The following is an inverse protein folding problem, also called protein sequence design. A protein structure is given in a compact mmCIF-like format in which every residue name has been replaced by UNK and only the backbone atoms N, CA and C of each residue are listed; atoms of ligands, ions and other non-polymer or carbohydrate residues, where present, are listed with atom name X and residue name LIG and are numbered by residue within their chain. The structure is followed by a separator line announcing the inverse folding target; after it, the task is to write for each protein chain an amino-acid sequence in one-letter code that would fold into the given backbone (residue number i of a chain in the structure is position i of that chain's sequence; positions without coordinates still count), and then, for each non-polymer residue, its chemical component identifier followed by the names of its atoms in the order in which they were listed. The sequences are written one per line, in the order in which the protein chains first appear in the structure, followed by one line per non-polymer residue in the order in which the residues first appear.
data_IF_413220885988
#
_entry.id   IF_413220885988
#
_cell.length_a   1.000
_cell.length_b   1.000
_cell.length_c   1.000
_cell.angle_alpha   90.00
_cell.angle_beta   90.00
_cell.angle_gamma   90.00
#
_symmetry.space_group_name_H-M   'P 1'
#
loop_
_entity.id
_entity.type
_entity.pdbx_description
1 polymer ?
#
# COMPACT_ATOMS: atom_id res chain seq x y z
N UNK A 1 -4.93 -12.41 3.18
CA UNK A 1 -4.40 -13.08 1.98
C UNK A 1 -6.25 -13.61 1.06
N UNK A 2 -6.63 -14.82 1.49
CA UNK A 2 -7.67 -15.02 0.80
C UNK A 2 -8.56 -14.05 0.18
N UNK A 3 -9.22 -12.87 1.27
CA UNK A 3 -9.44 -11.92 1.49
C UNK A 3 -9.55 -10.91 0.05
N UNK A 4 -8.07 -10.55 -0.21
CA UNK A 4 -7.68 -9.57 -0.81
C UNK A 4 -7.83 -10.46 -2.12
N UNK A 5 -8.03 -11.82 -2.44
CA UNK A 5 -8.26 -12.34 -3.61
C UNK A 5 -9.87 -12.40 -4.25
N UNK A 6 -10.37 -12.93 -3.33
CA UNK A 6 -12.21 -13.09 -3.44
C UNK A 6 -12.67 -11.54 -3.34
N UNK A 7 -11.76 -10.28 -3.06
CA UNK A 7 -12.73 -8.69 -2.94
C UNK A 7 -12.22 -8.49 -4.24
N UNK A 8 -11.29 -8.82 -5.27
CA UNK A 8 -10.37 -8.35 -6.36
C UNK A 8 -9.82 -7.42 -5.78
N UNK A 9 -9.32 -7.18 -5.10
CA UNK A 9 -7.93 -6.22 -4.22
C UNK A 9 -6.63 -6.54 -5.52
N UNK A 10 -6.33 -5.15 -5.63
CA UNK A 10 -5.09 -4.68 -6.17
C UNK A 10 -3.94 -5.21 -5.30
N UNK A 11 -3.86 -5.04 -4.21
CA UNK A 11 -2.44 -5.22 -3.37
C UNK A 11 -2.86 -5.94 -1.78
N UNK A 12 -1.30 -5.82 -1.19
CA UNK A 12 -1.45 -6.06 0.39
C UNK A 12 -0.47 -4.93 0.86
N UNK A 13 -0.80 -4.38 2.08
CA UNK A 13 0.19 -3.56 3.04
C UNK A 13 0.38 -4.62 3.93
N UNK A 14 1.74 -4.48 4.53
CA UNK A 14 2.45 -4.96 5.40
C UNK A 14 2.95 -3.40 6.37
N UNK A 15 2.82 -3.99 7.97
CA UNK A 15 2.89 -2.75 8.27
C UNK A 15 3.74 -3.78 9.42
N UNK A 16 4.68 -3.28 10.29
CA UNK A 16 5.56 -3.92 11.24
C UNK A 16 6.35 -5.59 10.26
N UNK A 17 7.27 -4.50 9.55
CA UNK A 17 8.04 -5.90 8.51
C UNK A 17 9.45 -6.23 9.92
N UNK A 18 9.24 -5.59 10.50
CA UNK A 18 10.40 -5.72 11.59
C UNK A 18 10.41 -6.73 13.14
N UNK A 19 9.25 -7.83 12.78
CA UNK A 19 8.56 -8.30 13.06
C UNK A 19 8.67 -9.95 12.40
N UNK A 20 8.33 -9.90 11.71
CA UNK A 20 8.66 -10.88 10.26
C UNK A 20 9.96 -12.13 10.49
N UNK A 21 10.55 -12.24 11.20
CA UNK A 21 11.84 -13.09 11.52
C UNK A 21 12.53 -13.17 10.30
N UNK A 22 12.89 -11.51 10.55
CA UNK A 22 13.84 -10.94 9.60
C UNK A 22 15.41 -12.28 9.84
N UNK A 23 15.90 -12.77 10.63
CA UNK A 23 17.10 -13.28 10.36
C UNK A 23 16.39 -15.09 10.61
N UNK A 24 15.29 -15.31 10.43
CA UNK A 24 15.29 -16.88 10.64
C UNK A 24 15.75 -17.79 11.68
N UNK A 25 15.34 -16.96 13.12
CA UNK A 25 14.83 -17.93 14.23
C UNK A 25 14.38 -18.23 14.26
N UNK A 26 13.07 -17.82 14.05
CA UNK A 26 11.95 -19.30 14.07
C UNK A 26 11.74 -20.05 13.46
N UNK A 27 13.31 -20.71 12.58
CA UNK A 27 13.29 -21.75 12.28
C UNK A 27 12.38 -22.20 10.51
N UNK A 28 11.44 -21.21 10.32
CA UNK A 28 10.77 -21.37 8.94
C UNK A 28 11.49 -20.35 8.05
N UNK A 29 12.92 -20.23 8.20
CA UNK A 29 13.57 -18.85 7.02
C UNK A 29 13.06 -17.46 7.20
N UNK A 30 14.20 -16.25 6.59
CA UNK A 30 13.76 -15.33 6.81
C UNK A 30 12.02 -14.54 6.32
N UNK A 31 11.82 -14.01 6.92
CA UNK A 31 10.52 -13.13 6.10
C UNK A 31 9.05 -14.53 6.29
N UNK A 32 9.14 -15.16 6.96
CA UNK A 32 7.99 -15.99 6.23
C UNK A 32 6.58 -15.56 6.16
N UNK A 33 6.18 -14.55 6.43
CA UNK A 33 4.59 -13.63 6.36
C UNK A 33 5.34 -13.27 5.11
N UNK A 34 6.04 -12.33 4.89
CA UNK A 34 5.47 -11.74 3.28
C UNK A 34 6.26 -12.83 2.17
N UNK A 35 7.02 -13.77 2.72
CA UNK A 35 7.25 -14.78 1.59
C UNK A 35 5.91 -15.34 1.26
N UNK A 36 5.15 -16.06 2.06
CA UNK A 36 4.01 -16.30 2.27
C UNK A 36 2.78 -15.64 1.55
N UNK A 37 2.86 -14.51 1.61
CA UNK A 37 2.32 -13.04 1.02
C UNK A 37 2.87 -13.31 -0.56
N UNK A 38 3.78 -12.95 -0.77
CA UNK A 38 4.55 -13.20 -2.19
C UNK A 38 4.51 -14.05 -2.99
N UNK A 39 4.27 -14.97 -2.13
CA UNK A 39 4.11 -16.58 -2.95
C UNK A 39 2.30 -16.82 -3.60
N UNK A 40 1.66 -16.36 -2.34
CA UNK A 40 0.04 -16.27 -2.84
C UNK A 40 -0.37 -15.35 -4.25
N UNK A 41 0.22 -14.07 -3.66
CA UNK A 41 -0.34 -13.16 -4.69
C UNK A 41 0.47 -13.75 -6.21
N UNK A 42 1.83 -14.20 -6.04
CA UNK A 42 2.37 -14.25 -7.57
C UNK A 42 1.85 -15.52 -8.24
N UNK A 43 0.94 -16.84 -7.24
CA UNK A 43 0.49 -17.81 -7.73
C UNK A 43 -0.32 -18.09 -9.23
N UNK A 44 -0.81 -16.65 -9.90
CA UNK A 44 -1.47 -16.68 -10.88
C UNK A 44 -0.21 -16.38 -12.49
N UNK A 45 0.60 -16.65 -11.83
CA UNK A 45 1.63 -16.25 -12.96
C UNK A 45 2.52 -17.37 -13.55
N UNK A 46 2.10 -18.84 -13.23
CA UNK A 46 2.68 -20.17 -13.39
C UNK A 46 2.03 -21.29 -13.52
N UNK A 47 0.46 -21.46 -13.70
CA UNK A 47 0.16 -22.22 -13.58
C UNK A 47 -0.97 -22.57 -14.49
N UNK A 48 -0.36 -22.00 -16.28
CA UNK A 48 -1.02 -22.84 -17.08
C UNK A 48 -0.08 -22.82 -17.93
N UNK A 49 0.84 -24.15 -18.04
CA UNK A 49 1.50 -24.68 -19.19
C UNK A 49 1.94 -26.21 -18.22
N UNK A 50 0.48 -26.85 -18.00
CA UNK A 50 0.50 -27.98 -18.64
C UNK A 50 -0.85 -28.08 -19.52
N UNK A 51 -0.94 -28.32 -20.62
CA UNK A 51 -2.07 -28.73 -21.61
C UNK A 51 -3.61 -28.22 -21.73
N UNK A 52 -3.83 -26.50 -22.44
CA UNK A 52 -4.55 -26.52 -23.44
C UNK A 52 -4.38 -25.52 -24.30
N UNK A 53 -4.00 -26.17 -25.88
CA UNK A 53 -4.19 -25.69 -26.83
C UNK A 53 -4.92 -24.46 -26.59
N UNK A 54 -5.35 -23.29 -26.64
CA UNK A 54 -5.92 -22.15 -26.64
C UNK A 54 -5.48 -21.05 -28.50
N UNK A 55 -6.05 -21.75 -29.28
CA UNK A 55 -5.67 -21.17 -30.46
C UNK A 55 -6.55 -19.32 -30.93
N UNK A 56 -6.41 -18.22 -29.88
CA UNK A 56 -6.99 -17.93 -29.81
C UNK A 56 -6.57 -16.33 -29.02
N UNK A 57 -5.87 -15.80 -30.06
CA UNK A 57 -5.02 -14.17 -30.09
C UNK A 57 -5.62 -13.60 -28.85
N UNK A 58 -6.94 -13.27 -28.79
CA UNK A 58 -8.04 -12.07 -28.43
C UNK A 58 -7.49 -12.29 -26.50
N UNK A 59 -6.87 -13.93 -25.99
CA UNK A 59 -6.70 -14.33 -24.71
C UNK A 59 -5.50 -13.25 -24.26
N UNK A 60 -4.95 -12.37 -25.18
CA UNK A 60 -3.27 -11.93 -24.64
C UNK A 60 -3.12 -10.51 -24.14
N UNK A 61 -4.55 -10.34 -23.71
CA UNK A 61 -4.33 -9.05 -22.88
C UNK A 61 -4.91 -8.73 -21.68
N UNK A 62 -5.20 -9.89 -20.70
CA UNK A 62 -4.58 -10.07 -19.78
C UNK A 62 -3.16 -10.28 -19.61
N UNK A 63 -2.57 -8.99 -19.63
CA UNK A 63 -1.13 -9.06 -18.70
C UNK A 63 -1.40 -8.88 -17.81
N UNK A 64 -1.08 -9.85 -16.83
CA UNK A 64 -0.99 -10.23 -15.58
C UNK A 64 -0.74 -9.01 -14.63
N UNK A 65 -1.29 -8.13 -14.02
CA UNK A 65 -1.09 -6.83 -13.44
C UNK A 65 -0.62 -7.25 -12.20
N UNK A 66 0.70 -7.72 -12.13
CA UNK A 66 1.38 -7.90 -10.86
C UNK A 66 0.70 -6.98 -9.40
N UNK A 67 0.84 -7.72 -8.73
CA UNK A 67 -0.36 -7.11 -7.66
C UNK A 67 0.67 -6.40 -6.87
N UNK A 68 0.24 -5.53 -6.35
CA UNK A 68 1.13 -5.22 -5.24
C UNK A 68 0.97 -4.99 -4.12
N UNK A 69 2.75 -4.92 -3.66
CA UNK A 69 2.73 -4.96 -2.03
C UNK A 69 3.66 -3.79 -1.55
N UNK A 70 2.49 -3.58 -0.63
CA UNK A 70 2.91 -2.01 0.00
C UNK A 70 3.64 -2.26 1.26
N UNK A 71 4.58 -2.23 1.51
CA UNK A 71 5.57 -2.33 2.72
C UNK A 71 6.11 -0.73 3.06
N UNK A 72 5.15 -0.79 4.75
CA UNK A 72 5.00 0.02 5.19
C UNK A 72 6.72 -0.04 6.68
N UNK A 73 6.94 1.05 6.74
CA UNK A 73 7.84 0.59 7.97
C UNK A 73 8.06 2.18 8.96
N UNK A 74 8.00 1.42 10.48
CA UNK A 74 7.63 2.63 11.30
C UNK A 74 8.64 3.37 11.25
N UNK A 75 9.05 4.73 12.05
CA UNK A 75 10.06 5.27 12.35
C UNK A 75 10.85 4.98 13.47
N UNK A 76 9.88 4.59 14.67
CA UNK A 76 10.23 3.55 15.79
C UNK A 76 11.37 2.62 15.40
N UNK A 77 11.21 1.72 14.69
CA UNK A 77 12.05 0.75 14.15
C UNK A 77 13.49 0.02 14.70
N UNK A 78 14.26 1.21 14.96
CA UNK A 78 15.37 1.19 15.54
C UNK A 78 15.39 1.64 17.01
N UNK A 79 13.99 2.03 17.53
CA UNK A 79 14.10 1.85 18.99
C UNK A 79 13.59 0.75 20.00
N UNK A 80 12.63 -0.10 19.41
CA UNK A 80 11.83 -0.66 19.82
C UNK A 80 11.84 -1.96 20.72
N UNK A 81 13.42 -2.62 20.43
CA UNK A 81 13.31 -4.15 20.68
C UNK A 81 15.04 -4.18 21.61
N UNK A 82 16.03 -3.04 21.08
CA UNK A 82 17.43 -2.90 22.20
C UNK A 82 18.24 -4.06 22.17
N UNK A 83 17.55 -5.44 21.09
CA UNK A 83 18.35 -6.56 20.29
C UNK A 83 18.01 -6.51 18.79
N UNK A 84 17.19 -6.06 18.52
CA UNK A 84 16.93 -6.48 17.11
C UNK A 84 16.98 -4.84 16.04
N UNK A 85 18.41 -4.45 15.90
CA UNK A 85 17.95 -3.39 15.01
C UNK A 85 17.88 -3.76 13.75
N UNK A 86 16.63 -2.86 13.30
CA UNK A 86 16.24 -2.72 11.89
C UNK A 86 17.15 -2.11 10.88
N UNK A 87 17.22 -2.12 9.36
CA UNK A 87 17.98 -1.71 8.68
C UNK A 87 17.79 -1.84 7.59
N UNK A 88 17.89 -1.07 6.58
CA UNK A 88 16.34 -1.06 5.29
C UNK A 88 17.87 -2.06 4.18
N UNK A 89 19.32 -2.41 4.37
CA UNK A 89 19.41 -3.58 4.00
C UNK A 89 19.41 -4.95 4.04
N UNK A 90 18.12 -5.13 4.95
CA UNK A 90 17.75 -6.25 5.57
C UNK A 90 16.33 -6.88 4.63
N UNK A 91 15.78 -5.60 4.23
CA UNK A 91 14.59 -5.55 3.23
C UNK A 91 14.66 -6.63 1.93
N UNK A 92 13.96 -7.51 1.74
CA UNK A 92 13.90 -7.86 0.76
C UNK A 92 13.74 -7.19 -0.65
N UNK A 93 13.84 -7.02 -1.61
CA UNK A 93 13.24 -5.62 -2.60
C UNK A 93 12.21 -6.44 -3.60
N UNK A 94 13.00 -7.58 -3.53
CA UNK A 94 11.86 -8.51 -4.75
C UNK A 94 10.65 -8.53 -3.76
N UNK A 95 10.74 -8.54 -2.66
CA UNK A 95 9.38 -8.74 -1.91
C UNK A 95 8.31 -8.05 -1.87
N UNK A 96 8.56 -6.18 -1.67
CA UNK A 96 8.14 -5.45 -1.68
C UNK A 96 8.17 -4.26 -2.77
N UNK A 97 7.10 -4.37 -3.57
CA UNK A 97 7.38 -2.95 -4.62
C UNK A 97 7.68 -1.64 -4.38
N UNK A 98 6.30 -1.40 -2.92
CA UNK A 98 6.30 0.23 -2.76
C UNK A 98 7.11 -0.32 -1.20
N UNK A 99 7.70 1.00 -1.08
CA UNK A 99 8.43 1.24 0.46
C UNK A 99 7.45 2.10 1.12
N UNK A 100 6.65 2.17 2.00
CA UNK A 100 6.18 3.40 2.65
C UNK A 100 7.44 3.84 3.98
N UNK A 101 7.67 4.99 3.45
CA UNK A 101 8.60 5.47 4.91
C UNK A 101 8.40 6.92 5.20
N UNK A 102 8.19 6.85 7.08
CA UNK A 102 7.35 8.43 7.47
C UNK A 102 8.71 9.15 6.90
N UNK A 103 8.30 10.59 6.72
CA UNK A 103 8.52 11.79 6.01
C UNK A 103 10.48 12.24 7.21
N UNK A 104 9.89 11.94 8.76
CA UNK A 104 10.70 12.42 9.60
C UNK A 104 11.47 10.95 9.91
N UNK A 105 11.44 9.92 9.18
CA UNK A 105 12.47 9.12 9.36
C UNK A 105 13.39 9.18 9.29
N UNK A 106 14.53 9.58 9.90
CA UNK A 106 16.11 9.36 10.24
C UNK A 106 17.01 8.18 9.16
N UNK A 107 16.18 7.01 8.45
CA UNK A 107 16.58 6.38 7.55
C UNK A 107 16.97 7.02 6.31
N UNK A 108 16.19 8.23 5.86
CA UNK A 108 16.12 9.14 4.27
C UNK A 108 17.57 9.58 3.88
N UNK A 109 18.44 9.29 4.65
CA UNK A 109 19.99 9.48 4.49
C UNK A 109 20.60 8.88 4.26
N UNK A 110 20.28 7.33 3.72
CA UNK A 110 21.20 6.22 3.36
C UNK A 110 20.94 6.17 2.09
N UNK A 111 22.88 5.57 1.42
CA UNK A 111 22.62 5.25 0.18
C UNK A 111 22.01 4.13 -0.88
N UNK A 112 21.44 3.25 0.25
CA UNK A 112 20.98 1.83 -0.19
C UNK A 112 19.68 1.44 -0.79
N UNK A 113 18.92 2.59 -1.06
CA UNK A 113 17.51 3.46 -1.77
C UNK A 113 17.05 3.08 -3.15
N UNK A 114 18.06 2.83 -3.92
CA UNK A 114 18.04 2.72 -5.28
C UNK A 114 17.12 1.62 -5.98
N UNK A 115 17.09 0.18 -5.17
CA UNK A 115 16.38 -0.79 -5.48
C UNK A 115 15.02 -0.57 -5.10
N UNK A 116 14.69 0.33 -4.30
CA UNK A 116 12.95 0.54 -4.00
C UNK A 116 12.31 1.72 -4.39
N UNK A 117 10.88 1.42 -4.61
CA UNK A 117 9.86 2.46 -5.23
C UNK A 117 9.67 3.10 -3.99
N UNK A 118 10.15 4.17 -3.57
CA UNK A 118 9.64 5.16 -2.11
C UNK A 118 8.35 5.92 -2.11
N UNK A 119 7.80 5.54 -1.42
CA UNK A 119 6.59 6.84 -0.92
C UNK A 119 6.87 7.39 0.29
N UNK A 120 7.16 8.73 -0.06
CA UNK A 120 6.82 9.23 1.63
C UNK A 120 5.76 9.57 2.10
N UNK A 121 5.85 9.16 3.26
CA UNK A 121 4.14 8.64 3.99
C UNK A 121 4.27 11.10 5.18
N UNK A 122 3.03 11.06 4.70
CA UNK A 122 2.75 12.64 5.52
C UNK A 122 1.90 12.34 5.93
N UNK A 123 1.67 13.09 7.30
CA UNK A 123 0.16 12.89 7.58
C UNK A 123 -0.46 14.21 7.04
N UNK A 124 -1.56 14.08 6.72
CA UNK A 124 -2.68 15.14 6.16
C UNK A 124 -2.25 16.79 6.93
N UNK A 125 -2.24 16.90 7.99
CA UNK A 125 -1.82 18.25 8.49
C UNK A 125 -0.85 18.97 8.39
N UNK A 126 0.37 17.94 7.84
CA UNK A 126 1.41 18.31 7.83
C UNK A 126 1.60 18.60 5.61
N UNK A 127 0.40 18.58 5.26
CA UNK A 127 0.22 18.60 3.78
C UNK A 127 1.45 20.41 3.41
N UNK A 128 1.16 21.11 3.71
CA UNK A 128 1.86 22.36 3.54
C UNK A 128 3.63 22.41 3.55
N UNK A 129 4.16 21.21 3.98
CA UNK A 129 5.58 21.30 3.75
C UNK A 129 5.85 20.25 2.73
N UNK A 130 4.59 20.02 1.63
CA UNK A 130 4.94 19.13 0.53
C UNK A 130 6.00 19.95 -0.63
N UNK A 131 5.76 21.13 -0.91
CA UNK A 131 6.77 21.98 -1.67
C UNK A 131 8.31 21.92 -0.83
N UNK A 132 8.32 22.22 -0.02
CA UNK A 132 9.53 22.05 1.15
C UNK A 132 9.84 20.86 0.64
N UNK A 133 9.67 19.70 0.89
CA UNK A 133 9.76 18.34 0.75
C UNK A 133 9.81 17.94 -1.08
N UNK A 134 9.44 18.22 -1.68
CA UNK A 134 9.94 18.29 -3.06
C UNK A 134 10.89 19.08 -3.88
N UNK A 135 11.01 20.23 -3.10
CA UNK A 135 12.59 20.80 -2.92
C UNK A 135 13.62 20.52 -2.45
N UNK A 136 13.51 19.85 -1.01
CA UNK A 136 14.60 19.30 -0.74
C UNK A 136 14.87 18.26 -0.68
N UNK A 137 14.02 17.42 -1.41
CA UNK A 137 14.19 16.12 -2.01
C UNK A 137 14.38 16.31 -3.47
N UNK A 138 14.98 16.98 -3.84
CA UNK A 138 16.14 17.19 -4.73
C UNK A 138 16.84 15.09 -5.08
N UNK A 139 16.71 14.84 -4.35
CA UNK A 139 16.52 12.92 -4.64
C UNK A 139 15.69 12.11 -5.49
N UNK A 140 16.99 12.15 -6.37
CA UNK A 140 16.30 10.86 -7.85
C UNK A 140 15.43 9.92 -7.34
N UNK A 141 15.36 9.25 -6.29
CA UNK A 141 15.03 8.33 -5.55
C UNK A 141 13.72 8.17 -4.95
N UNK A 142 12.96 9.01 -4.66
CA UNK A 142 11.24 9.10 -4.22
C UNK A 142 10.62 9.19 -5.65
N UNK A 143 9.49 8.13 -5.75
CA UNK A 143 8.58 7.40 -6.07
C UNK A 143 7.42 8.54 -6.13
N UNK A 144 6.98 8.93 -5.40
CA UNK A 144 5.90 9.86 -4.68
C UNK A 144 5.48 9.17 -3.30
N UNK A 145 4.29 9.96 -2.71
CA UNK A 145 3.88 10.58 -1.34
C UNK A 145 2.76 9.37 -1.06
N UNK A 146 2.46 9.18 0.14
CA UNK A 146 1.24 8.52 0.72
C UNK A 146 0.76 9.84 1.99
N UNK A 147 -0.23 10.42 1.44
CA UNK A 147 -1.09 10.82 2.59
C UNK A 147 -1.87 10.05 3.83
N UNK A 148 -1.36 9.95 5.13
CA UNK A 148 -1.72 9.40 5.85
C UNK A 148 -3.02 10.56 6.67
N UNK A 149 -4.31 9.74 6.17
CA UNK A 149 -5.75 10.57 7.08
C UNK A 149 -5.65 9.24 8.47
N UNK A 150 -5.67 10.06 9.89
CA UNK A 150 -6.34 9.76 10.67
C UNK A 150 -7.83 9.50 11.07
N UNK A 151 -8.27 10.37 10.22
CA UNK A 151 -9.47 10.53 10.37
C UNK A 151 -10.27 11.15 8.38
N UNK A 152 -11.07 10.30 8.24
CA UNK A 152 -11.60 11.13 7.25
C UNK A 152 -12.90 12.70 7.62
N UNK A 153 -12.74 13.24 6.62
CA UNK A 153 -13.17 14.68 6.61
C UNK A 153 -13.52 15.15 5.27
N UNK A 154 -14.75 15.98 4.95
CA UNK A 154 -15.10 16.06 3.62
C UNK A 154 -13.84 17.01 3.28
N UNK A 155 -13.32 17.75 3.78
CA UNK A 155 -12.04 18.96 2.85
C UNK A 155 -11.36 18.28 2.72
N UNK A 156 -11.46 17.01 2.74
CA UNK A 156 -9.97 16.29 2.09
C UNK A 156 -10.02 16.28 0.96
N UNK A 157 -11.00 16.51 0.07
CA UNK A 157 -11.23 16.25 -1.36
C UNK A 157 -10.41 17.52 -1.89
N UNK A 158 -10.51 18.58 -1.53
CA UNK A 158 -9.92 19.54 -1.63
C UNK A 158 -8.25 19.61 -1.64
N UNK A 159 -8.14 19.44 -0.50
CA UNK A 159 -6.69 18.72 -0.18
C UNK A 159 -6.60 18.00 -0.97
N UNK A 160 -6.17 17.06 -1.06
CA UNK A 160 -5.71 15.87 -2.14
C UNK A 160 -6.11 16.96 -3.28
N UNK A 161 -6.83 17.43 -3.81
CA UNK A 161 -6.65 17.85 -5.18
C UNK A 161 -5.81 19.11 -5.53
N UNK A 162 -5.71 19.81 -4.43
CA UNK A 162 -4.30 21.16 -4.43
C UNK A 162 -2.97 19.77 -4.22
N UNK A 163 -2.98 18.95 -3.12
CA UNK A 163 -1.80 18.34 -3.44
C UNK A 163 -1.08 17.35 -4.49
N UNK A 164 -2.40 16.81 -5.59
CA UNK A 164 -2.46 16.41 -6.75
C UNK A 164 -2.06 17.43 -7.84
N UNK A 165 -2.30 18.64 -7.79
CA UNK A 165 -2.00 19.66 -8.79
C UNK A 165 -0.30 20.28 -8.16
N UNK A 166 -0.34 20.27 -7.00
CA UNK A 166 0.96 20.51 -6.90
C UNK A 166 2.29 19.48 -7.80
N UNK A 167 1.99 17.91 -7.22
CA UNK A 167 2.68 17.15 -7.93
C UNK A 167 3.43 16.90 -9.00
N UNK A 168 2.25 17.28 -9.76
CA UNK A 168 2.39 17.03 -11.38
C UNK A 168 2.07 15.75 -11.33
N UNK A 169 1.66 15.37 -12.67
CA UNK A 169 1.71 13.34 -12.97
C UNK A 169 2.95 12.69 -13.02
N UNK A 170 3.59 13.28 -12.44
CA UNK A 170 5.37 12.60 -12.53
C UNK A 170 5.33 11.36 -11.13
N UNK A 171 4.85 12.38 -10.15
CA UNK A 171 4.57 11.29 -8.64
C UNK A 171 3.76 10.85 -8.14
N UNK A 172 3.72 9.57 -7.59
CA UNK A 172 2.86 8.49 -7.57
C UNK A 172 1.64 9.51 -6.25
N UNK A 173 1.10 9.46 -6.46
CA UNK A 173 0.40 10.00 -4.80
C UNK A 173 -0.94 9.01 -4.31
N UNK A 174 -0.52 8.70 -3.36
CA UNK A 174 -1.29 7.78 -2.28
C UNK A 174 -2.28 8.04 -1.28
N UNK A 175 -3.36 7.44 -0.77
CA UNK A 175 -3.51 7.97 0.63
C UNK A 175 -4.01 6.65 1.15
N UNK A 176 -3.59 6.86 2.65
CA UNK A 176 -3.61 5.82 3.44
C UNK A 176 -4.78 6.26 4.44
N UNK A 177 -5.60 5.05 4.99
CA UNK A 177 -6.60 5.38 6.68
C UNK A 177 -6.99 4.34 6.88
N UNK A 178 -7.23 4.89 8.03
CA UNK A 178 -8.11 3.64 9.55
C UNK A 178 -9.38 3.49 8.88
N UNK A 179 -9.77 2.16 8.77
CA UNK A 179 -11.14 2.50 9.11
C UNK A 179 -12.13 2.41 10.49
N UNK A 180 -13.01 3.60 10.61
CA UNK A 180 -13.21 3.08 11.72
C UNK A 180 -14.51 2.46 11.89
N UNK A 181 -14.18 1.79 12.68
CA UNK A 181 -15.50 0.49 13.49
C UNK A 181 -17.43 1.42 13.48
N UNK A 182 -17.10 2.33 13.19
CA UNK A 182 -18.89 3.09 13.80
C UNK A 182 -19.18 2.75 12.10
N UNK A 183 -20.97 3.22 12.37
CA UNK A 183 -21.71 2.93 11.45
C UNK A 183 -21.89 4.09 10.61
N UNK A 184 -21.40 5.54 11.29
CA UNK A 184 -21.05 6.33 10.27
C UNK A 184 -20.26 6.59 8.81
N UNK A 185 -19.52 5.19 8.88
CA UNK A 185 -18.82 5.03 7.48
C UNK A 185 -19.77 4.91 6.25
N UNK A 186 -21.03 4.81 6.15
CA UNK A 186 -22.07 5.01 4.98
C UNK A 186 -21.58 6.24 4.21
N UNK A 187 -21.34 7.26 4.82
CA UNK A 187 -21.75 8.60 4.31
C UNK A 187 -20.02 9.08 3.50
N UNK A 188 -19.16 7.77 4.06
CA UNK A 188 -17.65 8.47 3.18
C UNK A 188 -17.73 7.90 1.95
N UNK A 189 -18.69 7.01 1.80
CA UNK A 189 -18.18 6.24 -0.04
C UNK A 189 -18.45 7.09 -0.73
N UNK A 190 -18.92 8.57 -0.89
CA UNK A 190 -19.00 9.46 -2.24
C UNK A 190 -17.87 9.93 -1.98
N UNK A 191 -17.26 9.93 -1.12
CA UNK A 191 -15.83 10.86 -0.47
C UNK A 191 -15.02 9.66 -1.40
N UNK A 192 -15.04 8.55 -1.21
CA UNK A 192 -13.72 7.53 -1.50
C UNK A 192 -13.99 7.35 -2.91
N UNK A 193 -15.16 7.60 -4.16
CA UNK A 193 -15.24 7.90 -5.10
C UNK A 193 -14.14 8.86 -5.48
N UNK A 194 -14.75 9.93 -5.26
CA UNK A 194 -13.74 11.04 -6.00
C UNK A 194 -12.41 11.69 -5.26
N UNK A 195 -11.99 10.98 -4.28
CA UNK A 195 -10.67 10.66 -3.60
C UNK A 195 -9.86 9.65 -5.31
N UNK A 196 -10.68 8.29 -5.60
CA UNK A 196 -10.32 7.06 -6.41
C UNK A 196 -9.70 8.14 -7.87
N UNK A 197 -10.45 9.16 -8.49
CA UNK A 197 -9.95 10.11 -9.12
C UNK A 197 -9.13 11.21 -9.04
N UNK A 198 -8.60 11.29 -7.83
CA UNK A 198 -7.58 12.18 -7.61
C UNK A 198 -5.96 11.60 -7.14
N UNK A 199 -6.22 10.25 -6.77
CA UNK A 199 -5.18 9.64 -6.13
C UNK A 199 -4.87 8.25 -7.21
N UNK A 200 -3.63 7.85 -7.21
CA UNK A 200 -3.15 6.58 -7.69
C UNK A 200 -3.70 4.94 -7.37
N UNK A 201 -3.84 5.08 -5.65
CA UNK A 201 -3.78 4.19 -4.45
C UNK A 201 -4.63 4.87 -3.86
N UNK A 202 -5.68 3.97 -3.07
CA UNK A 202 -6.32 3.90 -1.50
C UNK A 202 -5.67 2.58 -1.00
N UNK A 203 -5.69 3.13 0.24
CA UNK A 203 -4.45 2.50 1.06
C UNK A 203 -5.71 2.06 2.10
N UNK A 204 -5.83 1.04 2.75
CA UNK A 204 -6.51 0.58 3.66
C UNK A 204 -5.90 0.09 4.71
N UNK A 205 -6.00 0.82 6.09
CA UNK A 205 -5.45 0.02 7.13
C UNK A 205 -6.24 -0.76 8.06
N UNK A 206 -6.83 -2.10 8.14
CA UNK A 206 -7.23 -2.34 9.26
C UNK A 206 -6.42 -2.12 10.43
N UNK A 207 -7.15 -1.82 11.55
CA UNK A 207 -6.43 -1.45 13.26
C UNK A 207 -6.59 -2.31 14.22
N UNK A 208 -8.21 -3.15 14.04
CA UNK A 208 -8.17 -4.15 15.02
C UNK A 208 -8.74 -5.50 14.02
N UNK A 209 -9.29 -6.65 14.94
CA UNK A 209 -10.06 -7.72 14.62
C UNK A 209 -11.73 -7.60 14.33
N UNK A 210 -12.06 -6.57 15.50
CA UNK A 210 -13.08 -6.14 15.11
C UNK A 210 -13.74 -4.83 13.42
N UNK A 211 -12.85 -4.48 13.35
CA UNK A 211 -12.69 -3.70 12.34
C UNK A 211 -12.85 -4.53 10.57
N UNK A 212 -11.85 -5.65 11.11
CA UNK A 212 -11.72 -6.52 10.25
C UNK A 212 -13.09 -7.32 9.79
N UNK A 213 -13.72 -7.85 11.13
CA UNK A 213 -15.25 -8.26 10.97
C UNK A 213 -16.21 -7.44 10.20
N UNK A 214 -15.80 -5.97 10.89
CA UNK A 214 -17.18 -5.06 10.49
C UNK A 214 -16.74 -4.83 8.66
N UNK A 215 -15.26 -5.10 8.29
CA UNK A 215 -15.48 -4.68 7.17
C UNK A 215 -15.96 -5.59 6.07
N UNK A 216 -15.50 -7.02 6.21
CA UNK A 216 -16.62 -8.01 5.52
C UNK A 216 -17.92 -8.07 5.52
N UNK A 217 -18.64 -7.46 6.46
CA UNK A 217 -19.99 -7.03 6.44
C UNK A 217 -20.56 -5.75 6.24
N UNK A 218 -20.00 -4.97 5.44
CA UNK A 218 -20.11 -3.70 4.61
C UNK A 218 -20.50 -4.15 3.23
N UNK A 219 -21.45 -4.16 3.36
CA UNK A 219 -21.43 -5.08 1.95
C UNK A 219 -22.11 -3.98 0.59
N UNK A 220 -21.12 -2.83 0.23
CA UNK A 220 -21.37 -2.02 -1.03
C UNK A 220 -20.08 -2.01 -1.83
N UNK A 221 -19.34 -2.80 -1.05
CA UNK A 221 -18.09 -2.95 -2.13
C UNK A 221 -18.18 -3.70 -3.29
N UNK A 222 -18.98 -4.51 -3.50
CA UNK A 222 -19.67 -5.13 -4.70
C UNK A 222 -20.24 -4.54 -5.89
N UNK A 223 -20.69 -3.15 -5.59
CA UNK A 223 -21.37 -2.26 -6.21
C UNK A 223 -20.17 -1.18 -6.97
N UNK A 224 -19.49 -1.20 -6.55
CA UNK A 224 -17.61 -0.31 -7.12
C UNK A 224 -17.47 -0.99 -8.20
N UNK A 225 -17.45 -2.70 -8.22
CA UNK A 225 -17.09 -3.12 -9.54
C UNK A 225 -17.86 -3.47 -10.46
N UNK A 226 -19.24 -3.12 -10.21
CA UNK A 226 -20.38 -3.34 -11.45
C UNK A 226 -20.68 -1.88 -12.10
N UNK A 227 -19.80 -0.93 -11.69
CA UNK A 227 -20.40 0.22 -12.58
C UNK A 227 -18.91 0.96 -13.16
N UNK A 228 -17.52 0.53 -13.05
CA UNK A 228 -16.57 1.08 -12.87
C UNK A 228 -15.10 0.71 -13.64
N UNK A 229 -14.59 1.26 -14.54
CA UNK A 229 -13.47 0.59 -15.18
C UNK A 229 -12.13 1.15 -14.74
N UNK A 230 -12.64 1.19 -13.14
CA UNK A 230 -11.28 1.68 -12.37
C UNK A 230 -10.40 0.94 -11.66
N UNK A 231 -9.42 1.07 -11.05
CA UNK A 231 -8.11 0.10 -11.03
C UNK A 231 -8.34 0.63 -8.85
N UNK A 232 -9.61 0.24 -8.26
CA UNK A 232 -9.40 0.22 -6.98
C UNK A 232 -8.26 -0.39 -6.50
N UNK A 233 -7.49 -0.21 -5.28
CA UNK A 233 -6.73 -0.68 -4.92
C UNK A 233 -7.17 -1.10 -2.84
N UNK A 234 -7.15 -2.05 -2.81
CA UNK A 234 -7.39 -2.38 -1.14
C UNK A 234 -6.40 -3.50 -0.50
N UNK A 235 -6.73 -3.00 0.89
CA UNK A 235 -5.71 -3.50 1.47
C UNK A 235 -6.52 -4.48 2.86
N UNK A 236 -5.69 -5.76 2.73
CA UNK A 236 -6.16 -6.08 4.45
C UNK A 236 -5.07 -6.87 5.08
N UNK A 237 -4.84 -6.38 6.10
CA UNK A 237 -3.65 -6.80 6.86
C UNK A 237 -3.69 -8.42 7.49
N UNK A 238 -2.73 -9.13 7.71
CA UNK A 238 -2.59 -10.25 8.06
C UNK A 238 -1.41 -10.10 9.26
#
# INVERSE_FOLDING_TARGET
VCFVKLEGLFGITLSWLDIDDIYGLCGKGSYPILNTISNLLDFNSNKQSSEKNFNNINDLKEKSSKKQIFCSISSNTETYYGLIRFTLDKIKVDLCNYLLIDYNNSLLSTSTYNQFKILLTISLNDFFIIDQLIYNFRIKQIYGFNIYLKKFSNDIIEQIHIIRSKLSNKYLLTISFEIETNNSFLYEYSNLIQLNNLVDYIIILPFDDKSTKNFQEIKPWNSLYSTSQYNLTYFSMV
#
